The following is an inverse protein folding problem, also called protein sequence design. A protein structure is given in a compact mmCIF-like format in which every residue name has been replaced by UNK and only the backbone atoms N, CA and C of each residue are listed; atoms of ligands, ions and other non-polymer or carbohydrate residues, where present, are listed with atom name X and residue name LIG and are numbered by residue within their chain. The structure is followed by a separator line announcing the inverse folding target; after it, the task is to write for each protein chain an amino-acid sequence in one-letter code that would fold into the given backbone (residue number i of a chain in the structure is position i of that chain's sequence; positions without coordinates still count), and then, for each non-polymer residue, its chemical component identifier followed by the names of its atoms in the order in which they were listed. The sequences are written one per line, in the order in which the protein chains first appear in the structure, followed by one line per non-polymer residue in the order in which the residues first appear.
data_IF_828115162490
#
_entry.id   IF_828115162490
#
_cell.length_a   1.000
_cell.length_b   1.000
_cell.length_c   1.000
_cell.angle_alpha   90.00
_cell.angle_beta   90.00
_cell.angle_gamma   90.00
#
_symmetry.space_group_name_H-M   'P 1'
#
loop_
_entity.id
_entity.type
_entity.pdbx_description
1 polymer ?
#
# COMPACT_ATOMS: atom_id res chain seq x y z
N UNK A 1 -18.70 13.12 9.30
CA UNK A 1 -20.24 12.94 9.21
C UNK A 1 -20.79 11.94 8.05
N UNK A 2 -20.42 12.02 6.88
CA UNK A 2 -21.04 11.26 5.61
C UNK A 2 -20.39 9.43 5.97
N UNK A 3 -19.42 9.29 6.45
CA UNK A 3 -18.99 7.44 6.98
C UNK A 3 -20.30 7.22 8.00
N UNK A 4 -20.49 7.87 9.16
CA UNK A 4 -21.21 7.46 10.27
C UNK A 4 -22.62 7.37 9.60
N UNK A 5 -23.49 7.82 8.57
CA UNK A 5 -24.41 7.84 7.86
C UNK A 5 -24.35 6.55 7.16
N UNK A 6 -23.31 6.08 6.52
CA UNK A 6 -23.37 5.16 5.18
C UNK A 6 -22.43 4.01 5.29
N UNK A 7 -22.01 3.77 6.22
CA UNK A 7 -20.59 2.85 6.57
C UNK A 7 -21.31 1.35 6.91
N UNK A 8 -22.77 1.22 6.78
CA UNK A 8 -23.30 -0.20 6.76
C UNK A 8 -23.33 -0.64 5.60
N UNK A 9 -23.21 0.49 4.13
CA UNK A 9 -23.61 0.43 2.90
C UNK A 9 -22.64 -0.63 2.39
N UNK A 10 -23.07 -1.39 1.19
CA UNK A 10 -21.60 -2.34 0.58
C UNK A 10 -20.96 -1.81 -0.03
N UNK A 11 -21.76 -0.12 -1.13
CA UNK A 11 -21.21 1.31 -1.95
C UNK A 11 -19.76 1.67 -0.90
N UNK A 12 -20.38 2.38 0.16
CA UNK A 12 -19.50 3.28 0.83
C UNK A 12 -18.43 1.89 1.43
N UNK A 13 -18.26 0.66 1.94
CA UNK A 13 -17.28 -0.29 2.02
C UNK A 13 -16.06 -0.34 0.96
N UNK A 14 -16.57 -0.67 -0.46
CA UNK A 14 -16.30 -0.91 -1.63
C UNK A 14 -15.42 0.29 -1.79
N UNK A 15 -15.92 1.46 -2.23
CA UNK A 15 -15.48 2.92 -2.46
C UNK A 15 -14.41 3.10 -1.52
N UNK A 16 -14.02 2.57 -0.59
CA UNK A 16 -13.15 2.98 0.28
C UNK A 16 -11.59 2.30 -0.21
N UNK A 17 -11.79 1.09 -0.51
CA UNK A 17 -10.80 0.20 -1.59
C UNK A 17 -10.36 1.33 -2.60
N UNK A 18 -10.77 1.91 -3.47
CA UNK A 18 -10.27 2.75 -4.42
C UNK A 18 -9.75 4.86 -4.11
N UNK A 19 -10.88 4.90 -2.52
CA UNK A 19 -11.00 6.54 -2.49
C UNK A 19 -10.89 6.83 -0.84
N UNK A 20 -10.45 5.63 -0.13
CA UNK A 20 -10.40 5.75 1.40
C UNK A 20 -9.14 5.88 1.94
N UNK A 21 -8.94 5.61 3.09
CA UNK A 21 -7.42 6.37 3.73
C UNK A 21 -6.23 5.01 2.81
N UNK A 22 -6.48 3.67 2.44
CA UNK A 22 -5.85 2.78 2.28
C UNK A 22 -6.05 2.37 0.87
N UNK A 23 -6.35 3.31 -0.09
CA UNK A 23 -6.35 2.67 -1.39
C UNK A 23 -5.24 2.06 -2.07
N UNK A 24 -4.54 1.51 -1.67
CA UNK A 24 -3.03 0.29 -1.96
C UNK A 24 -3.45 -1.30 -1.93
N UNK A 25 -4.36 -1.40 -1.90
CA UNK A 25 -4.90 -2.58 -1.71
C UNK A 25 -5.43 -4.20 -3.06
N UNK A 26 -6.17 -3.39 -3.28
CA UNK A 26 -7.20 -3.46 -4.57
C UNK A 26 -6.51 -4.18 -5.64
N UNK A 27 -6.82 -5.15 -6.09
CA UNK A 27 -6.56 -5.92 -7.45
C UNK A 27 -7.15 -6.25 -8.06
N UNK A 28 -7.18 -6.52 -9.46
CA UNK A 28 -8.31 -7.25 -10.45
C UNK A 28 -8.03 -8.51 -10.06
N UNK A 29 -8.88 -9.21 -9.93
CA UNK A 29 -8.87 -10.89 -9.66
C UNK A 29 -8.87 -11.77 -11.64
N UNK A 30 -7.79 -12.31 -11.58
CA UNK A 30 -7.51 -13.16 -12.48
C UNK A 30 -7.99 -14.16 -12.39
N UNK A 31 -7.77 -15.41 -11.55
CA UNK A 31 -7.90 -16.14 -10.98
C UNK A 31 -9.01 -16.23 -9.48
N UNK A 32 -9.84 -17.08 -9.40
CA UNK A 32 -9.97 -17.16 -7.70
C UNK A 32 -9.23 -18.32 -7.26
N UNK A 33 -8.46 -17.31 -5.82
CA UNK A 33 -7.35 -18.28 -5.19
C UNK A 33 -8.49 -19.61 -4.68
N UNK A 34 -7.74 -20.68 -4.61
CA UNK A 34 -8.41 -21.89 -4.30
C UNK A 34 -8.04 -22.03 -2.62
N UNK A 35 -7.64 -20.93 -2.07
CA UNK A 35 -7.93 -21.06 -0.37
C UNK A 35 -9.09 -19.83 -0.31
N UNK A 36 -10.14 -19.62 -1.24
CA UNK A 36 -11.23 -18.79 -1.17
C UNK A 36 -12.22 -20.03 -1.96
N UNK A 37 -12.93 -21.21 -1.47
CA UNK A 37 -13.79 -21.65 -2.78
C UNK A 37 -14.91 -21.28 -2.77
N UNK A 38 -15.06 -20.12 -3.14
CA UNK A 38 -16.57 -19.46 -3.23
C UNK A 38 -17.05 -19.62 -5.11
N UNK A 39 -18.12 -20.07 -5.19
CA UNK A 39 -18.73 -20.63 -6.21
C UNK A 39 -20.03 -19.51 -6.84
N UNK A 40 -20.55 -19.76 -7.77
CA UNK A 40 -21.41 -19.32 -8.20
C UNK A 40 -22.36 -18.75 -7.86
N UNK A 41 -23.10 -20.09 -7.53
CA UNK A 41 -24.57 -20.13 -6.63
C UNK A 41 -23.95 -19.29 -5.40
N UNK A 42 -23.20 -19.19 -4.49
CA UNK A 42 -22.97 -18.57 -3.39
C UNK A 42 -23.41 -16.80 -3.72
N UNK A 43 -22.21 -16.43 -4.81
CA UNK A 43 -22.87 -15.10 -5.26
C UNK A 43 -23.74 -14.65 -6.51
N UNK A 44 -24.61 -15.71 -6.91
CA UNK A 44 -25.78 -15.49 -8.11
C UNK A 44 -26.35 -13.69 -7.84
N UNK A 45 -26.98 -14.02 -6.58
CA UNK A 45 -27.66 -13.08 -6.02
C UNK A 45 -27.10 -11.46 -6.43
N UNK A 46 -25.58 -11.61 -6.42
CA UNK A 46 -24.71 -10.31 -6.06
C UNK A 46 -24.25 -10.00 -7.92
N UNK A 47 -24.33 -11.06 -8.75
CA UNK A 47 -24.04 -10.89 -9.99
C UNK A 47 -25.31 -10.46 -11.31
N UNK A 48 -24.44 -9.45 -12.07
CA UNK A 48 -25.78 -8.98 -12.71
C UNK A 48 -25.80 -9.04 -14.47
N UNK A 49 -25.14 -9.83 -14.77
CA UNK A 49 -24.82 -10.04 -16.15
C UNK A 49 -25.38 -11.08 -16.81
N UNK A 50 -25.88 -11.77 -15.72
CA UNK A 50 -26.15 -13.49 -16.57
C UNK A 50 -24.98 -14.26 -16.67
N UNK A 51 -23.60 -13.59 -16.04
CA UNK A 51 -22.64 -14.36 -16.26
C UNK A 51 -22.43 -15.21 -14.95
N UNK A 52 -21.50 -16.45 -15.25
CA UNK A 52 -21.21 -16.73 -13.63
C UNK A 52 -20.21 -16.65 -13.34
N UNK A 53 -19.66 -16.47 -12.02
CA UNK A 53 -18.34 -15.88 -11.24
C UNK A 53 -16.99 -16.18 -12.17
N UNK A 54 -16.98 -17.11 -12.74
CA UNK A 54 -15.63 -17.70 -13.37
C UNK A 54 -15.44 -16.69 -14.85
N UNK A 55 -16.88 -16.78 -15.49
CA UNK A 55 -16.88 -15.81 -16.53
C UNK A 55 -16.76 -14.13 -16.54
N UNK A 56 -17.47 -13.72 -15.13
CA UNK A 56 -17.27 -12.55 -14.53
C UNK A 56 -15.36 -11.89 -14.32
N UNK A 57 -14.89 -13.05 -13.80
CA UNK A 57 -13.49 -13.27 -13.70
C UNK A 57 -12.53 -13.09 -14.83
N UNK A 58 -13.03 -13.36 -16.14
CA UNK A 58 -12.41 -13.30 -17.66
C UNK A 58 -12.68 -12.20 -18.04
N UNK A 59 -14.31 -11.13 -17.70
CA UNK A 59 -14.58 -10.16 -18.06
C UNK A 59 -13.74 -9.56 -17.55
N UNK A 60 -13.07 -9.53 -16.30
CA UNK A 60 -12.12 -8.46 -15.67
C UNK A 60 -13.04 -7.85 -14.33
N UNK A 61 -14.33 -8.25 -14.06
CA UNK A 61 -15.11 -7.65 -13.20
C UNK A 61 -15.06 -7.84 -11.58
N UNK A 62 -14.65 -8.67 -11.33
CA UNK A 62 -14.05 -9.40 -10.12
C UNK A 62 -12.88 -8.70 -9.69
N UNK A 63 -12.72 -8.12 -8.50
CA UNK A 63 -11.94 -7.73 -7.61
C UNK A 63 -11.68 -8.64 -6.54
N UNK A 64 -10.13 -8.41 -6.05
CA UNK A 64 -9.87 -8.91 -4.80
C UNK A 64 -8.69 -8.10 -3.44
N UNK A 65 -9.00 -8.26 -2.13
CA UNK A 65 -8.12 -7.60 -1.27
C UNK A 65 -7.67 -9.13 -0.55
N UNK A 66 -6.38 -9.23 0.07
CA UNK A 66 -6.33 -10.30 0.61
C UNK A 66 -5.36 -10.20 1.66
N UNK A 67 -5.53 -10.59 2.75
CA UNK A 67 -4.85 -9.91 3.87
C UNK A 67 -3.87 -11.02 4.63
N UNK A 68 -3.61 -11.83 3.92
CA UNK A 68 -2.49 -12.67 3.77
C UNK A 68 -1.38 -12.39 4.85
N UNK A 69 -0.60 -11.20 4.98
CA UNK A 69 0.07 -10.94 5.50
C UNK A 69 0.13 -10.96 7.36
N UNK A 70 -1.48 -10.72 7.28
CA UNK A 70 -1.70 -10.91 8.94
C UNK A 70 -1.88 -12.31 9.53
N UNK A 71 -1.88 -13.27 8.52
CA UNK A 71 -1.90 -14.05 8.96
C UNK A 71 -0.98 -15.05 9.72
N UNK A 72 -0.82 -15.29 11.03
CA UNK A 72 0.10 -16.25 12.17
C UNK A 72 0.66 -14.56 12.65
N UNK A 73 0.12 -12.79 12.62
CA UNK A 73 0.77 -12.11 13.41
C UNK A 73 -0.13 -12.02 15.02
N UNK A 74 0.55 -12.19 15.88
CA UNK A 74 0.70 -11.78 16.98
C UNK A 74 -0.39 -10.83 17.34
N UNK A 75 -1.77 -11.19 17.97
CA UNK A 75 -2.73 -9.99 18.93
C UNK A 75 -1.72 -9.33 19.98
N UNK A 76 -2.59 -8.20 20.37
CA UNK A 76 -1.74 -7.38 21.67
C UNK A 76 -2.68 -7.97 22.80
N UNK A 77 -1.46 -8.99 23.59
CA UNK A 77 -1.49 -9.03 25.31
C UNK A 77 -1.20 -7.98 25.89
N UNK A 78 -0.89 -6.99 25.79
CA UNK A 78 -0.13 -5.55 26.98
C UNK A 78 -1.07 -5.31 27.79
N UNK A 79 -2.89 -5.45 27.53
CA UNK A 79 -3.81 -5.73 28.46
C UNK A 79 -4.30 -7.25 29.53
N UNK A 80 -3.92 -7.78 29.90
CA UNK A 80 -4.16 -8.77 30.93
C UNK A 80 -5.87 -8.92 30.80
N UNK A 81 -6.97 -7.93 31.03
CA UNK A 81 -8.03 -7.74 31.00
C UNK A 81 -8.97 -7.80 29.70
N UNK A 82 -8.38 -7.47 28.85
CA UNK A 82 -8.92 -7.63 27.58
C UNK A 82 -8.17 -8.08 26.35
N UNK A 83 -9.05 -9.37 25.97
CA UNK A 83 -8.17 -10.37 24.86
C UNK A 83 -8.48 -9.50 23.67
N UNK A 84 -8.08 -9.51 22.86
CA UNK A 84 -7.52 -8.83 21.48
C UNK A 84 -7.47 -9.96 20.82
N UNK A 85 -8.07 -9.68 19.51
CA UNK A 85 -7.76 -10.60 18.35
C UNK A 85 -7.52 -9.82 16.63
N UNK A 86 -6.74 -10.72 15.76
CA UNK A 86 -6.52 -10.27 14.33
C UNK A 86 -7.59 -11.18 13.40
N UNK A 87 -7.22 -10.52 12.21
CA UNK A 87 -8.32 -11.65 11.14
C UNK A 87 -7.10 -11.56 9.97
N UNK A 88 -7.28 -12.66 9.02
CA UNK A 88 -6.60 -12.47 8.25
C UNK A 88 -7.73 -12.53 6.74
N UNK A 89 -8.45 -11.53 6.40
CA UNK A 89 -9.43 -11.79 5.56
C UNK A 89 -9.43 -11.70 3.82
N UNK A 90 -9.94 -12.82 3.07
CA UNK A 90 -9.84 -12.52 1.82
C UNK A 90 -11.22 -11.83 1.51
N UNK A 91 -11.06 -11.07 0.38
CA UNK A 91 -12.20 -10.00 0.37
C UNK A 91 -12.76 -9.77 -1.52
N UNK A 92 -13.70 -10.76 -1.66
CA UNK A 92 -13.98 -10.52 -3.19
C UNK A 92 -15.10 -9.48 -3.54
N UNK A 93 -14.66 -8.57 -4.44
CA UNK A 93 -15.60 -7.71 -4.86
C UNK A 93 -15.86 -7.70 -6.43
N UNK A 94 -17.13 -7.02 -6.66
CA UNK A 94 -17.58 -7.30 -8.27
C UNK A 94 -17.52 -5.74 -8.65
N UNK A 95 -17.17 -5.26 -10.01
CA UNK A 95 -17.81 -4.35 -10.84
C UNK A 95 -19.12 -4.19 -11.29
N UNK A 96 -20.63 -3.61 -10.75
CA UNK A 96 -21.55 -3.83 -11.05
C UNK A 96 -21.88 -2.73 -12.36
N UNK A 97 -23.09 -3.09 -12.90
CA UNK A 97 -23.43 -2.04 -14.17
C UNK A 97 -23.28 -0.58 -14.22
N UNK A 98 -23.42 -0.13 -12.57
CA UNK A 98 -23.45 1.47 -12.58
C UNK A 98 -21.83 1.02 -12.61
N UNK A 99 -20.79 1.02 -12.60
CA UNK A 99 -19.49 0.84 -12.18
C UNK A 99 -18.62 1.19 -10.96
N UNK A 100 -20.08 0.63 -9.80
CA UNK A 100 -19.29 0.97 -8.64
C UNK A 100 -18.97 -0.72 -8.26
N UNK A 101 -17.80 -0.70 -7.34
CA UNK A 101 -17.14 -1.71 -6.91
C UNK A 101 -17.74 -2.19 -5.45
N UNK A 102 -18.18 -3.30 -5.64
CA UNK A 102 -19.00 -3.72 -3.83
C UNK A 102 -18.80 -5.06 -3.89
N UNK A 103 -18.59 -5.30 -2.84
CA UNK A 103 -17.71 -6.93 -1.81
C UNK A 103 -19.44 -7.55 -1.95
N UNK A 104 -18.75 -8.96 -2.49
CA UNK A 104 -19.60 -10.31 -3.03
C UNK A 104 -19.42 -11.09 -1.84
N UNK A 105 -17.99 -11.39 -1.60
CA UNK A 105 -17.76 -12.61 -0.47
C UNK A 105 -16.79 -12.55 0.26
N UNK A 106 -17.12 -12.79 1.51
CA UNK A 106 -15.63 -12.21 2.59
C UNK A 106 -15.32 -13.50 3.14
N UNK A 107 -14.17 -14.25 3.25
CA UNK A 107 -13.67 -15.47 4.22
C UNK A 107 -12.79 -14.73 5.40
N UNK A 108 -12.96 -14.90 6.69
CA UNK A 108 -11.89 -14.20 7.77
C UNK A 108 -10.72 -14.38 7.86
N UNK A 109 -10.67 -16.26 7.66
CA UNK A 109 -9.30 -16.92 8.09
C UNK A 109 -8.97 -16.75 6.61
N UNK A 110 -7.19 -17.42 5.97
CA UNK A 110 -6.91 -17.58 5.49
C UNK A 110 -6.95 -19.33 4.43
N UNK A 111 -7.71 -20.48 5.78
CA UNK A 111 -7.61 -21.47 5.35
C UNK A 111 -9.10 -21.87 5.32
N UNK A 112 -9.36 -22.33 4.55
CA UNK A 112 -11.21 -22.48 4.47
C UNK A 112 -11.22 -24.03 5.06
N UNK A 113 -12.69 -23.45 5.85
CA UNK A 113 -13.11 -24.93 6.48
C UNK A 113 -14.26 -24.70 7.22
N UNK A 114 -15.31 -25.90 7.92
CA UNK A 114 -16.64 -25.36 8.44
C UNK A 114 -16.41 -24.02 9.58
N UNK A 115 -15.35 -23.83 10.26
CA UNK A 115 -15.18 -23.02 11.52
C UNK A 115 -14.83 -21.87 10.78
N UNK A 116 -14.47 -21.70 8.97
CA UNK A 116 -14.30 -20.22 8.66
C UNK A 116 -15.14 -19.86 7.31
N UNK A 117 -16.68 -19.85 7.91
CA UNK A 117 -17.33 -19.58 6.38
C UNK A 117 -16.89 -18.08 5.52
N UNK A 118 -17.58 -18.58 4.56
CA UNK A 118 -17.90 -17.49 3.48
C UNK A 118 -19.23 -16.52 4.06
N UNK A 119 -18.93 -15.43 3.98
CA UNK A 119 -19.71 -14.33 4.61
C UNK A 119 -20.50 -13.94 3.50
N UNK A 120 -22.23 -13.54 3.03
CA UNK A 120 -22.12 -12.71 1.90
C UNK A 120 -22.88 -11.78 2.34
N UNK A 121 -23.22 -10.98 1.15
CA UNK A 121 -24.39 -10.02 1.36
C UNK A 121 -25.63 -10.76 1.50
N UNK A 122 -25.98 -11.76 1.21
CA UNK A 122 -26.94 -12.43 1.27
C UNK A 122 -28.05 -13.41 3.03
N UNK A 123 -26.47 -12.99 3.77
CA UNK A 123 -26.84 -13.68 4.90
C UNK A 123 -27.45 -12.68 5.80
N UNK A 124 -27.60 -13.23 7.05
CA UNK A 124 -28.40 -12.40 8.01
C UNK A 124 -27.64 -11.44 8.57
N UNK A 125 -28.27 -9.88 8.60
CA UNK A 125 -28.08 -8.54 8.50
C UNK A 125 -26.46 -8.61 9.85
N UNK A 126 -26.38 -8.88 10.70
CA UNK A 126 -25.40 -9.01 11.46
C UNK A 126 -23.86 -9.69 11.28
N UNK A 127 -24.62 -10.73 10.75
CA UNK A 127 -23.10 -11.73 10.28
C UNK A 127 -22.70 -11.41 8.79
N UNK A 128 -23.12 -10.15 7.81
CA UNK A 128 -22.58 -9.99 6.72
C UNK A 128 -21.88 -8.58 7.55
N UNK A 129 -22.51 -7.47 8.24
CA UNK A 129 -22.02 -7.03 8.83
C UNK A 129 -20.84 -6.90 9.56
N UNK A 130 -20.85 -7.50 10.11
CA UNK A 130 -19.48 -8.26 11.25
C UNK A 130 -18.40 -8.42 10.47
N UNK A 131 -18.53 -8.94 9.12
CA UNK A 131 -17.83 -9.65 8.37
C UNK A 131 -16.91 -8.33 7.55
N UNK A 132 -17.54 -7.49 7.20
CA UNK A 132 -17.19 -6.05 6.74
C UNK A 132 -16.69 -5.76 7.58
N UNK A 133 -16.71 -5.65 9.55
CA UNK A 133 -15.92 -4.66 10.24
C UNK A 133 -14.61 -5.55 10.29
N UNK A 134 -14.46 -6.69 10.49
CA UNK A 134 -13.41 -7.57 10.24
C UNK A 134 -12.55 -6.94 9.25
N UNK A 135 -13.11 -7.37 7.36
CA UNK A 135 -12.11 -6.60 7.00
C UNK A 135 -11.79 -4.56 7.28
N UNK A 136 -12.65 -4.45 7.66
CA UNK A 136 -12.15 -3.28 7.88
C UNK A 136 -11.14 -2.78 8.93
N UNK A 137 -11.15 -3.47 10.63
CA UNK A 137 -10.50 -3.87 10.77
C UNK A 137 -8.64 -4.08 10.50
N UNK A 138 -8.95 -5.23 9.87
CA UNK A 138 -7.67 -5.91 8.77
C UNK A 138 -7.02 -4.94 7.48
N UNK A 139 -7.74 -4.00 7.23
CA UNK A 139 -7.23 -2.92 6.30
C UNK A 139 -7.12 -1.45 7.15
N UNK A 140 -7.33 -1.45 8.59
CA UNK A 140 -7.04 -0.25 9.67
C UNK A 140 -5.43 -0.99 10.05
N UNK A 141 -4.85 -2.28 9.67
CA UNK A 141 -4.16 -2.81 10.42
C UNK A 141 -2.69 -2.74 9.39
N UNK A 142 -3.13 -3.37 8.49
CA UNK A 142 -2.25 -2.69 7.57
C UNK A 142 -1.97 -1.42 6.82
N UNK A 143 -3.09 -0.45 6.95
CA UNK A 143 -2.83 0.68 6.76
C UNK A 143 -2.06 1.47 7.14
N UNK A 144 -2.05 1.60 8.45
CA UNK A 144 -1.27 2.05 9.69
C UNK A 144 0.44 1.40 10.06
N UNK A 145 0.55 0.24 9.64
CA UNK A 145 1.64 -0.45 9.71
C UNK A 145 2.42 -0.75 8.25
N UNK A 146 1.98 -0.80 7.61
CA UNK A 146 2.74 -1.01 6.24
C UNK A 146 2.38 0.17 5.32
N UNK A 147 1.63 0.49 4.73
CA UNK A 147 1.15 1.15 3.66
C UNK A 147 2.00 2.80 4.42
N UNK A 148 1.29 3.07 5.49
CA UNK A 148 1.92 4.57 6.57
C UNK A 148 3.34 4.44 6.72
N UNK A 149 3.58 3.71 8.42
CA UNK A 149 4.38 3.51 8.55
C UNK A 149 5.86 2.69 7.63
N UNK A 150 5.52 1.82 7.14
CA UNK A 150 6.80 1.10 6.73
C UNK A 150 7.19 2.03 5.07
N UNK A 151 5.92 2.04 4.26
CA UNK A 151 6.46 2.46 2.70
C UNK A 151 6.23 3.93 2.51
N UNK A 152 5.88 4.68 3.44
CA UNK A 152 6.11 6.15 3.45
C UNK A 152 7.17 6.67 4.67
N UNK A 153 6.98 6.39 5.44
CA UNK A 153 8.01 7.17 6.78
C UNK A 153 9.03 6.26 6.53
N UNK A 154 9.92 4.91 6.90
CA UNK A 154 10.85 4.27 6.87
C UNK A 154 11.52 4.45 5.57
N UNK A 155 10.95 4.43 4.76
CA UNK A 155 11.61 4.43 2.96
C UNK A 155 11.73 5.85 3.20
N UNK A 156 11.22 6.63 3.15
CA UNK A 156 11.60 8.77 3.29
C UNK A 156 12.94 8.60 4.02
N UNK A 157 12.80 8.02 5.34
CA UNK A 157 14.01 8.33 6.29
C UNK A 157 15.52 7.47 5.63
N UNK A 158 15.24 6.57 4.96
CA UNK A 158 16.28 5.62 4.26
C UNK A 158 16.79 6.28 2.98
N UNK A 159 16.24 7.01 2.61
CA UNK A 159 15.97 8.30 1.78
C UNK A 159 16.74 9.17 2.30
N UNK A 160 16.81 9.94 2.80
CA UNK A 160 17.12 11.19 3.59
C UNK A 160 18.21 11.11 4.64
N UNK A 161 18.43 9.97 5.21
CA UNK A 161 20.06 9.72 6.04
C UNK A 161 20.84 9.35 4.60
N UNK A 162 20.58 8.44 3.49
CA UNK A 162 21.54 8.61 2.33
C UNK A 162 22.18 10.13 2.11
N UNK A 163 20.68 10.73 1.57
CA UNK A 163 21.31 11.96 1.16
C UNK A 163 21.99 12.68 2.18
N UNK A 164 21.72 12.78 3.19
CA UNK A 164 22.65 14.04 4.13
C UNK A 164 23.98 13.05 4.23
N UNK A 165 24.54 11.90 4.05
CA UNK A 165 25.63 11.15 4.32
C UNK A 165 26.67 11.35 2.77
N UNK A 166 25.83 11.23 1.78
CA UNK A 166 26.36 11.08 0.32
C UNK A 166 26.47 12.75 -0.55
N UNK A 167 25.24 13.30 -0.13
CA UNK A 167 25.36 14.26 -1.08
C UNK A 167 25.96 15.54 -0.25
N UNK A 168 27.08 15.99 -0.79
CA UNK A 168 27.72 17.41 -0.11
C UNK A 168 26.54 18.71 -0.13
N UNK A 169 25.89 19.92 0.30
CA UNK A 169 25.34 20.70 0.52
C UNK A 169 25.24 21.67 -0.96
N UNK A 170 26.29 21.47 -1.51
CA UNK A 170 26.73 21.93 -2.99
C UNK A 170 26.08 21.14 -4.21
N UNK A 171 25.87 19.80 -3.44
CA UNK A 171 24.98 18.92 -5.25
C UNK A 171 23.93 19.51 -5.32
N UNK A 172 23.77 19.07 -6.64
CA UNK A 172 22.50 19.83 -7.44
C UNK A 172 21.52 19.01 -6.78
N UNK A 173 21.20 17.53 -6.25
CA UNK A 173 20.68 16.35 -5.96
C UNK A 173 20.08 16.80 -4.47
N UNK A 174 21.74 17.41 -3.77
CA UNK A 174 20.84 17.60 -2.20
C UNK A 174 20.01 19.02 -1.83
N UNK A 175 20.31 19.87 -3.17
CA UNK A 175 19.60 21.02 -3.08
C UNK A 175 17.85 20.52 -3.60
N UNK A 176 17.90 19.63 -4.33
CA UNK A 176 16.41 19.45 -5.34
C UNK A 176 15.70 18.32 -3.75
N UNK A 177 16.45 17.83 -3.02
CA UNK A 177 15.82 16.81 -2.30
C UNK A 177 16.03 17.39 -0.67
N UNK A 178 16.47 17.94 -0.25
CA UNK A 178 16.38 18.60 1.19
C UNK A 178 15.08 19.38 1.82
N UNK A 179 14.19 19.96 0.70
CA UNK A 179 12.86 20.50 1.21
C UNK A 179 11.95 19.12 1.54
N UNK A 180 12.36 17.81 0.49
CA UNK A 180 11.09 16.92 0.32
C UNK A 180 11.62 16.02 1.69
N UNK A 181 12.55 16.12 2.65
CA UNK A 181 13.46 15.22 3.68
C UNK A 181 13.35 16.15 5.13
N UNK A 182 12.63 17.11 4.90
CA UNK A 182 12.98 18.08 6.23
C UNK A 182 11.27 16.99 6.65
N UNK A 183 12.26 17.06 8.35
CA UNK A 183 11.85 16.77 9.44
C UNK A 183 11.38 15.11 9.46
N UNK A 184 11.82 14.67 8.54
CA UNK A 184 11.60 12.77 8.03
C UNK A 184 12.23 12.12 9.08
N UNK A 185 12.97 12.46 9.39
CA UNK A 185 14.53 11.42 10.68
C UNK A 185 13.66 12.25 11.98
N UNK A 186 13.02 13.31 12.04
CA UNK A 186 12.80 13.76 13.50
C UNK A 186 11.58 12.82 13.76
N UNK A 187 10.49 13.27 12.88
CA UNK A 187 9.28 12.56 13.17
C UNK A 187 9.37 10.50 13.64
N UNK A 188 10.08 10.29 12.59
CA UNK A 188 10.38 8.68 12.68
C UNK A 188 11.37 8.38 14.54
N UNK A 189 12.00 9.25 14.80
CA UNK A 189 12.66 9.19 16.10
C UNK A 189 11.54 9.27 16.82
N UNK A 190 11.03 10.38 16.94
CA UNK A 190 9.80 10.60 18.31
C UNK A 190 8.85 9.40 18.16
N UNK A 191 8.26 9.18 16.97
CA UNK A 191 7.97 8.13 16.40
C UNK A 191 8.41 6.44 17.35
N UNK A 192 9.67 6.22 17.44
CA UNK A 192 10.39 5.12 18.11
C UNK A 192 10.67 5.50 19.36
N UNK A 193 10.37 6.75 19.63
CA UNK A 193 10.69 7.25 21.55
C UNK A 193 9.10 6.58 22.10
N UNK A 194 8.21 7.09 21.25
CA UNK A 194 7.10 7.36 22.07
C UNK A 194 5.90 6.72 21.17
N UNK A 195 5.74 6.02 20.49
CA UNK A 195 4.38 5.60 19.49
C UNK A 195 4.35 4.30 19.34
N UNK A 196 5.75 3.66 18.91
CA UNK A 196 5.82 2.13 18.24
C UNK A 196 7.01 1.31 18.91
N UNK A 197 7.51 2.28 20.07
CA UNK A 197 8.15 1.37 20.72
C UNK A 197 7.75 0.86 21.93
N UNK A 198 8.28 -0.27 22.69
CA UNK A 198 7.68 -1.27 23.54
C UNK A 198 6.99 -0.48 24.94
N UNK A 199 5.64 -0.45 24.71
CA UNK A 199 4.88 -0.25 25.98
C UNK A 199 4.49 1.56 25.21
N UNK A 200 4.62 1.85 24.09
CA UNK A 200 4.16 3.04 23.82
C UNK A 200 3.03 3.39 23.54
N UNK A 201 2.50 4.43 22.81
CA UNK A 201 1.08 5.09 22.67
C UNK A 201 0.33 3.96 21.93
N UNK A 202 1.19 3.18 20.94
CA UNK A 202 0.27 2.31 19.56
C UNK A 202 -0.11 1.27 20.45
N UNK A 203 0.22 0.60 21.20
CA UNK A 203 -0.38 -0.33 22.58
C UNK A 203 -1.38 -0.62 23.49
N UNK A 204 -2.50 1.09 22.81
CA UNK A 204 -3.09 1.12 24.07
C UNK A 204 -4.69 1.59 23.41
N UNK A 205 -4.79 1.01 21.82
CA UNK A 205 -5.90 0.99 21.24
C UNK A 205 -5.45 -0.07 19.91
N UNK A 206 -4.50 -0.48 19.87
CA UNK A 206 -3.93 -1.31 18.25
C UNK A 206 -3.64 -2.74 18.59
N UNK A 207 -4.99 -3.71 18.30
CA UNK A 207 -4.60 -5.39 18.23
C UNK A 207 -3.69 -6.00 17.62
N UNK A 208 -2.37 -4.62 16.83
CA UNK A 208 -1.20 -5.40 16.42
C UNK A 208 -0.27 -4.77 17.12
N UNK A 209 -0.37 -4.25 18.50
CA UNK A 209 0.30 -3.89 20.00
C UNK A 209 1.19 -4.48 20.31
N UNK A 210 1.84 -4.41 21.20
CA UNK A 210 2.94 -5.36 21.78
C UNK A 210 3.45 -6.47 21.01
N UNK A 211 4.14 -5.96 20.04
CA UNK A 211 5.21 -7.07 18.83
C UNK A 211 4.35 -6.93 17.52
N UNK A 212 2.74 -7.49 17.26
CA UNK A 212 2.35 -7.77 16.03
C UNK A 212 2.59 -6.76 15.02
N UNK A 213 2.62 -5.36 15.06
CA UNK A 213 3.44 -4.41 14.48
C UNK A 213 4.35 -4.93 13.89
N UNK A 214 5.71 -5.34 14.98
CA UNK A 214 7.01 -5.46 13.90
C UNK A 214 6.84 -6.80 13.61
N UNK A 215 6.44 -7.94 13.90
CA UNK A 215 6.33 -8.82 12.72
C UNK A 215 5.79 -8.53 11.09
N UNK A 216 4.79 -7.19 11.25
CA UNK A 216 4.18 -7.22 9.92
C UNK A 216 5.20 -6.67 9.29
N UNK A 217 6.05 -5.47 9.84
CA UNK A 217 7.24 -4.77 9.26
C UNK A 217 8.22 -5.89 8.33
N UNK A 218 8.49 -7.04 9.54
CA UNK A 218 9.17 -7.57 8.81
C UNK A 218 9.20 -8.87 7.70
N UNK A 219 7.61 -8.70 7.76
CA UNK A 219 6.60 -9.48 6.57
C UNK A 219 6.54 -8.64 5.09
N UNK A 220 6.54 -7.77 5.12
CA UNK A 220 6.46 -6.41 4.45
C UNK A 220 7.71 -6.11 3.53
N UNK A 221 8.66 -5.96 4.77
CA UNK A 221 10.01 -5.78 3.97
C UNK A 221 10.06 -6.25 3.13
N UNK A 222 10.08 -8.28 3.03
CA UNK A 222 10.36 -9.21 1.70
C UNK A 222 9.37 -8.99 0.69
N UNK A 223 8.48 -8.00 0.72
CA UNK A 223 7.52 -7.78 -0.41
C UNK A 223 7.84 -6.23 -1.35
N UNK A 224 8.71 -5.48 -0.21
CA UNK A 224 9.06 -4.17 -0.54
C UNK A 224 10.31 -4.27 -2.08
N UNK A 225 9.28 -3.84 -3.06
CA UNK A 225 10.77 -3.48 -4.30
C UNK A 225 10.17 -2.19 -4.21
N UNK A 226 11.42 -1.58 -5.73
CA UNK A 226 11.79 -0.60 -5.84
C UNK A 226 10.26 -0.31 -6.94
N UNK A 227 10.36 -1.17 -7.71
CA UNK A 227 9.02 -1.14 -8.64
C UNK A 227 7.63 -1.15 -8.20
N UNK A 228 7.33 -1.39 -6.98
CA UNK A 228 6.33 -1.04 -5.69
C UNK A 228 6.42 0.13 -5.44
N UNK A 229 7.02 1.27 -5.54
CA UNK A 229 7.15 2.70 -5.27
C UNK A 229 7.25 3.29 -6.83
N UNK A 230 7.00 2.66 -7.68
CA UNK A 230 6.92 3.17 -8.95
C UNK A 230 5.51 3.40 -9.01
N UNK A 231 4.44 4.50 -9.16
CA UNK A 231 3.33 4.80 -9.18
C UNK A 231 2.80 3.97 -10.17
N UNK A 232 3.07 4.04 -11.20
CA UNK A 232 2.13 4.13 -12.78
C UNK A 232 2.26 2.51 -13.04
N UNK A 233 3.72 2.09 -12.76
CA UNK A 233 3.54 0.12 -12.32
C UNK A 233 2.98 -0.01 -11.16
N UNK A 234 2.79 0.12 -10.58
CA UNK A 234 2.34 -0.71 -9.01
C UNK A 234 0.62 -0.44 -9.58
N UNK A 235 -0.12 0.74 -10.25
CA UNK A 235 -1.23 0.31 -10.55
C UNK A 235 -1.41 -0.71 -11.70
N UNK A 236 -0.65 -0.41 -12.20
CA UNK A 236 -0.87 -1.35 -13.37
C UNK A 236 -0.76 -2.63 -13.20
N UNK A 237 0.33 -3.07 -12.31
CA UNK A 237 1.00 -4.51 -12.04
C UNK A 237 -0.68 -4.97 -10.84
N UNK A 238 -1.20 -4.37 -10.59
CA UNK A 238 -2.41 -4.85 -9.95
C UNK A 238 -3.97 -4.76 -10.78
N UNK A 239 -3.37 -4.48 -12.38
CA UNK A 239 -4.61 -4.50 -13.39
C UNK A 239 -5.71 -3.34 -13.12
N UNK A 240 -5.20 -2.32 -12.44
CA UNK A 240 -5.70 -1.31 -11.66
C UNK A 240 -5.79 0.17 -12.60
N UNK A 241 -4.92 0.31 -13.77
CA UNK A 241 -4.75 1.68 -14.78
C UNK A 241 -5.43 1.52 -15.82
N UNK A 242 -6.48 1.24 -16.54
CA UNK A 242 -7.38 1.49 -17.00
C UNK A 242 -8.87 1.92 -16.50
N UNK A 243 -8.57 3.38 -16.97
CA UNK A 243 -9.60 4.31 -16.77
C UNK A 243 -11.64 4.00 -16.89
N UNK A 244 -11.24 3.49 -18.27
CA UNK A 244 -12.59 3.18 -18.78
C UNK A 244 -13.28 1.79 -18.60
N UNK A 245 -12.76 0.78 -17.73
CA UNK A 245 -13.03 -0.24 -16.49
C UNK A 245 -13.37 -0.26 -15.63
N UNK A 246 -12.13 1.23 -15.08
CA UNK A 246 -12.33 1.25 -13.74
C UNK A 246 -12.61 2.58 -13.51
N UNK A 247 -13.66 3.60 -13.64
CA UNK A 247 -14.01 5.41 -13.91
C UNK A 247 -13.38 6.14 -12.32
N UNK A 248 -13.79 5.53 -11.77
CA UNK A 248 -14.05 5.61 -9.98
C UNK A 248 -12.73 5.92 -9.26
N UNK A 249 -11.93 5.60 -9.80
CA UNK A 249 -10.66 5.27 -8.64
C UNK A 249 -9.65 6.72 -8.70
N UNK A 250 -9.66 7.43 -8.05
CA UNK A 250 -9.37 8.97 -8.02
C UNK A 250 -7.83 8.69 -7.51
N UNK A 251 -7.25 8.47 -6.41
CA UNK A 251 -5.88 7.90 -6.03
C UNK A 251 -5.02 7.60 -7.06
N UNK A 252 -5.59 6.83 -7.87
CA UNK A 252 -5.11 6.44 -9.34
C UNK A 252 -4.64 7.89 -10.40
N UNK A 253 -5.82 8.11 -10.54
CA UNK A 253 -5.85 9.60 -11.62
C UNK A 253 -5.06 10.56 -10.88
N UNK A 254 -5.23 10.91 -9.70
CA UNK A 254 -4.08 12.00 -8.99
C UNK A 254 -2.99 11.67 -8.95
N UNK A 255 -3.03 10.34 -8.30
CA UNK A 255 -1.11 10.32 -8.08
C UNK A 255 -0.46 10.12 -10.04
N UNK A 256 -1.27 9.96 -10.81
CA UNK A 256 -0.75 9.35 -11.97
C UNK A 256 -0.26 10.99 -12.29
N UNK A 257 -0.90 12.06 -12.55
CA UNK A 257 -1.02 13.38 -12.50
C UNK A 257 0.00 14.04 -11.73
N UNK A 258 0.13 13.80 -10.13
CA UNK A 258 1.31 14.01 -9.51
C UNK A 258 2.51 13.69 -9.62
N UNK A 259 2.12 12.83 -10.09
CA UNK A 259 3.90 11.79 -10.34
C UNK A 259 4.42 12.21 -11.84
N UNK A 260 3.69 12.38 -12.62
CA UNK A 260 4.00 12.60 -13.89
C UNK A 260 4.58 14.14 -13.96
N UNK A 261 3.79 14.91 -13.13
CA UNK A 261 4.13 16.27 -12.71
C UNK A 261 5.90 16.85 -11.94
N UNK A 262 6.31 15.39 -10.82
CA UNK A 262 7.04 15.53 -10.28
C UNK A 262 8.40 14.72 -10.96
N UNK A 263 7.98 14.06 -12.28
CA UNK A 263 8.78 13.11 -13.50
C UNK A 263 9.41 14.54 -14.22
N UNK A 264 8.04 14.77 -14.67
CA UNK A 264 9.06 16.02 -16.06
C UNK A 264 9.64 17.37 -15.09
N UNK A 265 9.57 17.61 -13.97
CA UNK A 265 10.57 18.73 -12.81
C UNK A 265 11.78 17.90 -12.74
N UNK A 266 11.77 16.15 -12.32
CA UNK A 266 12.96 15.83 -11.98
C UNK A 266 14.05 16.08 -13.49
N UNK A 267 13.27 15.53 -14.49
CA UNK A 267 13.99 15.34 -16.13
C UNK A 267 14.76 16.73 -15.81
N UNK A 268 13.86 17.73 -15.94
CA UNK A 268 14.04 19.05 -16.51
C UNK A 268 15.06 19.45 -15.27
N UNK A 269 15.50 19.07 -14.56
CA UNK A 269 16.82 19.67 -13.29
C UNK A 269 17.68 18.71 -13.68
N UNK A 270 17.62 17.48 -14.07
CA UNK A 270 18.62 16.67 -14.44
C UNK A 270 19.54 17.16 -15.84
N UNK A 271 18.54 17.51 -16.54
CA UNK A 271 19.43 18.13 -17.97
C UNK A 271 19.76 19.92 -17.68
N UNK A 272 19.88 20.09 -16.69
CA UNK A 272 20.29 21.53 -16.28
C UNK A 272 21.53 21.09 -15.77
N UNK A 273 21.96 20.00 -15.23
CA UNK A 273 22.89 19.31 -14.20
C UNK A 273 23.90 18.21 -14.93
N UNK A 274 23.28 17.29 -15.38
CA UNK A 274 24.04 15.76 -16.13
C UNK A 274 23.81 16.37 -17.35
N UNK A 275 24.96 16.46 -18.49
CA UNK A 275 24.88 16.98 -19.56
C UNK A 275 24.36 15.37 -20.54
N UNK A 276 25.08 14.58 -19.91
CA UNK A 276 25.08 13.01 -20.73
C UNK A 276 24.93 11.48 -19.64
N UNK A 277 24.72 10.81 -19.69
CA UNK A 277 24.70 9.55 -19.37
C UNK A 277 26.55 9.39 -18.21
N UNK A 278 27.18 9.29 -19.61
CA UNK A 278 28.45 9.05 -18.78
C UNK A 278 28.72 10.41 -17.39
N UNK A 279 27.94 11.87 -17.37
CA UNK A 279 28.04 12.03 -16.33
C UNK A 279 27.81 11.60 -15.13
N UNK A 280 26.25 11.11 -15.39
CA UNK A 280 25.50 10.71 -14.33
C UNK A 280 26.26 9.23 -13.84
N UNK A 281 27.04 8.17 -14.63
CA UNK A 281 27.63 7.03 -13.78
C UNK A 281 29.05 7.72 -13.63
N UNK A 282 29.64 8.59 -13.74
CA UNK A 282 30.92 9.18 -13.23
C UNK A 282 30.78 9.70 -12.00
N UNK A 283 29.28 10.20 -11.62
CA UNK A 283 28.89 10.68 -10.24
C UNK A 283 29.35 10.07 -8.92
N UNK A 284 30.40 9.98 -8.42
CA UNK A 284 30.81 9.11 -7.93
C UNK A 284 30.07 9.72 -6.35
N UNK A 285 29.35 10.58 -5.89
CA UNK A 285 28.74 11.22 -4.48
C UNK A 285 27.18 10.23 -4.92
N UNK A 286 25.91 10.52 -6.09
CA UNK A 286 25.41 9.94 -6.73
C UNK A 286 25.34 8.24 -6.35
N UNK A 287 26.67 7.84 -7.09
CA UNK A 287 26.08 6.36 -6.85
C UNK A 287 26.87 5.85 -5.46
N UNK A 288 27.80 6.64 -4.49
CA UNK A 288 27.43 6.12 -3.18
C UNK A 288 25.76 6.39 -2.35
N UNK A 289 25.25 7.63 -2.89
CA UNK A 289 23.89 7.56 -2.68
C UNK A 289 22.97 6.15 -2.48
N UNK A 290 22.98 6.04 -4.17
CA UNK A 290 22.40 5.22 -4.43
C UNK A 290 22.78 3.36 -3.45
N UNK A 291 23.84 3.49 -3.70
CA UNK A 291 24.91 2.63 -2.79
C UNK A 291 24.40 2.22 -1.34
N UNK A 292 23.98 3.60 -0.83
CA UNK A 292 24.08 3.41 0.62
C UNK A 292 22.26 3.18 0.99
N UNK A 293 21.33 3.39 0.31
CA UNK A 293 20.09 3.36 0.07
C UNK A 293 19.96 1.72 0.05
N UNK A 294 20.71 0.95 -1.43
CA UNK A 294 20.74 -0.26 -1.57
C UNK A 294 21.17 -1.13 -0.16
N UNK A 295 22.45 -0.82 0.02
CA UNK A 295 23.05 -1.60 1.22
C UNK A 295 22.25 -1.74 2.38
N UNK A 296 22.57 -0.58 3.02
CA UNK A 296 21.73 -0.18 4.28
C UNK A 296 20.31 -0.29 5.12
N UNK A 297 19.80 0.84 3.83
CA UNK A 297 18.19 0.85 3.90
C UNK A 297 17.81 0.06 3.41
N UNK A 298 18.11 -1.06 2.83
CA UNK A 298 16.87 -2.00 1.78
C UNK A 298 17.97 -3.41 2.14
N UNK A 299 19.38 -3.30 2.94
CA UNK A 299 19.54 -4.42 3.95
C UNK A 299 20.40 -5.20 2.69
N UNK A 300 20.62 -5.07 1.42
CA UNK A 300 21.42 -5.14 0.32
C UNK A 300 20.72 -6.26 -0.42
N UNK A 301 19.70 -6.65 0.04
CA UNK A 301 18.62 -7.65 -0.80
C UNK A 301 18.18 -7.66 -2.69
N UNK A 302 19.01 -8.35 -2.85
CA UNK A 302 18.70 -8.83 -4.48
C UNK A 302 16.95 -8.57 -5.07
N UNK A 303 16.25 -9.43 -3.99
CA UNK A 303 14.70 -9.41 -4.73
C UNK A 303 14.43 -7.91 -4.59
N UNK A 304 14.86 -7.11 -3.63
CA UNK A 304 14.36 -5.71 -3.43
C UNK A 304 14.24 -4.99 -4.70
N UNK A 305 14.37 -4.96 -5.90
CA UNK A 305 15.11 -4.30 -7.09
C UNK A 305 15.38 -3.15 -7.17
N UNK A 306 16.14 -2.29 -6.03
CA UNK A 306 16.60 -1.19 -5.87
C UNK A 306 17.56 -1.26 -6.76
N UNK A 307 17.98 -0.45 -7.22
CA UNK A 307 19.52 -0.19 -8.28
C UNK A 307 20.26 0.09 -7.30
N UNK A 308 21.47 -0.65 -7.76
CA UNK A 308 22.70 -0.97 -7.17
C UNK A 308 23.86 0.40 -7.59
N UNK A 309 23.49 1.29 -8.57
CA UNK A 309 23.98 2.12 -9.16
C UNK A 309 22.93 2.93 -10.67
N UNK A 310 23.00 4.20 -10.80
CA UNK A 310 22.13 4.21 -11.99
C UNK A 310 23.40 5.38 -13.20
N UNK A 311 22.63 4.57 -14.18
CA UNK A 311 23.49 4.81 -15.04
C UNK A 311 23.33 6.06 -15.94
N UNK A 312 22.02 6.31 -15.81
CA UNK A 312 21.21 7.16 -17.53
C UNK A 312 20.36 8.34 -16.70
N UNK A 313 20.13 9.34 -17.42
CA UNK A 313 19.49 10.38 -17.19
C UNK A 313 18.20 9.94 -16.35
N UNK A 314 17.57 9.21 -17.85
CA UNK A 314 16.29 9.02 -17.21
C UNK A 314 15.58 7.85 -15.90
N UNK A 315 17.10 6.97 -15.74
CA UNK A 315 16.73 6.43 -14.66
C UNK A 315 16.79 7.27 -13.34
N UNK A 316 18.03 8.27 -13.39
CA UNK A 316 18.24 9.08 -12.44
C UNK A 316 16.79 9.90 -12.16
N UNK A 317 16.06 10.32 -13.31
CA UNK A 317 14.93 10.80 -13.14
C UNK A 317 13.79 10.00 -11.99
N UNK A 318 13.81 8.87 -13.23
CA UNK A 318 12.52 8.15 -11.63
C UNK A 318 13.14 7.88 -10.56
N UNK A 319 14.31 7.50 -10.08
CA UNK A 319 14.57 7.30 -8.93
C UNK A 319 14.43 8.50 -8.30
N UNK A 320 14.90 10.01 -8.53
CA UNK A 320 14.30 11.02 -8.20
C UNK A 320 12.40 11.04 -7.71
N UNK A 321 11.95 10.78 -8.96
CA UNK A 321 10.22 10.89 -9.11
C UNK A 321 9.84 9.79 -7.57
N UNK A 322 10.39 8.69 -7.70
CA UNK A 322 10.37 7.81 -6.06
C UNK A 322 10.52 8.49 -5.42
N UNK A 323 11.53 9.29 -5.03
CA UNK A 323 11.82 9.89 -4.10
C UNK A 323 11.24 10.64 -3.42
N UNK A 324 10.72 11.67 -4.35
CA UNK A 324 10.09 12.81 -4.16
C UNK A 324 8.58 12.87 -4.09
N UNK A 325 8.06 11.52 -5.02
CA UNK A 325 6.40 11.29 -4.39
C UNK A 325 6.31 10.14 -3.56
N UNK A 326 7.40 9.67 -2.88
CA UNK A 326 6.74 8.44 -1.52
C UNK A 326 6.64 9.79 -0.40
N UNK A 327 7.68 10.69 -0.51
CA UNK A 327 8.22 11.93 0.57
C UNK A 327 6.51 12.91 0.27
N UNK A 328 5.74 12.82 -0.40
CA UNK A 328 5.23 13.79 -0.22
C UNK A 328 3.66 13.36 -0.68
N UNK A 329 3.41 13.03 -2.01
CA UNK A 329 1.94 13.01 -2.58
C UNK A 329 1.60 11.29 -2.01
N UNK A 330 1.98 10.49 -1.55
CA UNK A 330 2.03 8.83 -1.58
C UNK A 330 1.92 9.04 0.02
N UNK A 331 2.71 9.68 0.83
CA UNK A 331 2.53 10.07 2.23
C UNK A 331 0.78 11.21 2.51
N UNK A 332 0.85 11.90 1.58
CA UNK A 332 -0.39 12.72 1.80
C UNK A 332 -1.77 12.35 2.07
N UNK A 333 -1.96 11.31 0.54
CA UNK A 333 -2.92 9.97 0.45
C UNK A 333 -3.01 9.53 1.08
N UNK A 334 -2.53 8.79 2.16
CA UNK A 334 -2.37 7.98 2.84
C UNK A 334 -2.32 8.16 4.83
N UNK A 335 -1.93 9.75 4.70
CA UNK A 335 -2.12 9.93 6.11
C UNK A 335 -3.23 11.10 6.04
N UNK A 336 -3.74 12.06 5.31
CA UNK A 336 -4.28 13.02 6.16
C UNK A 336 -6.02 12.51 5.79
N UNK A 337 -6.34 11.48 5.39
CA UNK A 337 -7.67 10.83 5.48
C UNK A 337 -8.12 10.25 6.45
N UNK A 338 -7.05 9.97 7.46
CA UNK A 338 -7.49 8.89 9.11
C UNK A 338 -8.64 10.23 9.77
#
# INVERSE_FOLDING_TARGET
EYVMQHWKEDFMFGYQFLNGCNPVLIRRCTEIPKKLPVTTEMVECSLERNLTLEEEVKQGNIFIVDYELLDGVDANKTDPCTIQYLAAPICLLYKNLENKIVPIAIQLGQKPGPDNPIFLPSDATYDWLLAKIWVRSSDFHIHQTVTHLLRTHLVSEVFSIAMFRQLPAVHPLFKLLVPHMRFTIAINTKAREQLICECGLFDKANATGGGGHVQMVQKAMKDLTYSSLCFPEEIKAKGMDSNEDIPYYYYRDDGIKVWEAIKSFAEDVIHVYYESDEVVCEDVELQAFVKDIYVYGMRGVKASGFPKMIRTREKLAEYLTVVMFTTSAQHAAVNFGQ
#
